data_IF_209037043320
#
_entry.id   IF_209037043320
#
_cell.length_a   1.000
_cell.length_b   1.000
_cell.length_c   1.000
_cell.angle_alpha   90.00
_cell.angle_beta   90.00
_cell.angle_gamma   90.00
#
_symmetry.space_group_name_H-M   'P 1'
#
loop_
_entity.id
_entity.type
_entity.pdbx_description
1 polymer ?
#
# COMPACT_ATOMS: atom_id res chain seq x y z
N UNK A 1 0.45 -8.62 -19.89
CA UNK A 1 0.44 -9.07 -18.10
C UNK A 1 -0.76 -8.57 -18.12
N UNK A 2 -1.55 -9.51 -17.98
CA UNK A 2 -3.11 -9.18 -16.91
C UNK A 2 -3.15 -9.11 -15.90
N UNK A 3 -3.32 -8.58 -15.49
CA UNK A 3 -3.18 -8.75 -13.62
C UNK A 3 -4.84 -9.33 -13.12
N UNK A 4 -4.62 -9.88 -12.28
CA UNK A 4 -5.88 -10.43 -11.48
C UNK A 4 -6.52 -9.54 -10.86
N UNK A 5 -8.22 -9.07 -11.17
CA UNK A 5 -8.49 -7.83 -10.05
C UNK A 5 -9.34 -8.76 -9.21
N UNK A 6 -8.76 -7.56 -7.72
CA UNK A 6 -9.48 -7.86 -6.42
C UNK A 6 -10.76 -8.39 -6.10
N UNK A 7 -11.38 -7.48 -7.32
CA UNK A 7 -12.70 -7.18 -7.08
C UNK A 7 -13.69 -8.75 -7.41
N UNK A 8 -13.47 -9.07 -8.64
CA UNK A 8 -13.96 -9.76 -9.87
C UNK A 8 -13.11 -11.12 -10.27
N UNK A 9 -12.18 -11.15 -9.63
CA UNK A 9 -10.87 -12.23 -9.35
C UNK A 9 -10.61 -12.82 -10.64
N UNK A 10 -10.82 -12.44 -12.08
CA UNK A 10 -11.20 -12.32 -13.38
C UNK A 10 -9.32 -11.40 -13.57
N UNK A 11 -8.86 -12.00 -14.69
CA UNK A 11 -7.61 -11.59 -15.37
C UNK A 11 -7.59 -10.49 -16.25
N UNK A 12 -8.49 -9.41 -16.24
CA UNK A 12 -8.83 -8.50 -16.80
C UNK A 12 -8.37 -7.24 -16.09
N UNK A 13 -7.60 -6.97 -15.32
CA UNK A 13 -7.20 -5.71 -14.98
C UNK A 13 -5.75 -5.08 -15.71
N UNK A 14 -5.98 -4.01 -16.27
CA UNK A 14 -4.94 -3.27 -16.99
C UNK A 14 -4.21 -2.08 -16.46
N UNK A 15 -3.34 -1.50 -16.62
CA UNK A 15 -2.35 -0.69 -15.59
C UNK A 15 -2.56 0.53 -16.50
N UNK A 16 -3.47 1.56 -15.84
CA UNK A 16 -4.04 2.72 -16.04
C UNK A 16 -3.27 3.91 -14.68
N UNK A 17 -2.26 4.57 -15.32
CA UNK A 17 -1.69 5.56 -14.70
C UNK A 17 -1.15 5.37 -13.48
N UNK A 18 -0.83 6.22 -12.61
CA UNK A 18 -0.35 5.99 -11.29
C UNK A 18 -0.88 6.65 -10.28
N UNK A 19 -1.41 6.19 -9.29
CA UNK A 19 -1.40 7.46 -8.10
C UNK A 19 -0.48 7.75 -7.07
N UNK A 20 -0.25 9.25 -7.51
CA UNK A 20 0.76 9.57 -6.28
C UNK A 20 0.43 10.11 -5.08
N UNK A 21 1.19 9.61 -4.12
CA UNK A 21 0.69 10.45 -2.72
C UNK A 21 2.44 10.83 -2.28
N UNK A 22 2.26 11.83 -0.81
CA UNK A 22 3.03 12.32 -1.00
C UNK A 22 4.53 11.01 -0.44
N UNK A 23 4.19 9.73 -0.23
CA UNK A 23 5.40 8.85 0.24
C UNK A 23 6.14 8.38 -1.08
N UNK A 24 5.30 8.54 -2.15
CA UNK A 24 5.69 7.71 -3.67
C UNK A 24 4.64 7.21 -4.87
N UNK A 25 4.78 7.32 -5.59
CA UNK A 25 3.80 6.44 -6.72
C UNK A 25 3.64 5.51 -7.04
N UNK A 26 2.25 4.76 -6.73
CA UNK A 26 1.37 3.64 -6.97
C UNK A 26 1.07 3.27 -8.04
N UNK A 27 1.21 1.98 -8.76
CA UNK A 27 0.34 2.18 -9.76
C UNK A 27 -1.10 1.51 -9.96
N UNK A 28 -1.80 2.48 -10.61
CA UNK A 28 -3.21 2.45 -10.69
C UNK A 28 -3.77 1.51 -11.56
N UNK A 29 -4.53 0.45 -11.21
CA UNK A 29 -5.24 -0.74 -11.99
C UNK A 29 -6.76 -0.14 -12.24
N UNK A 30 -7.15 -0.82 -13.22
CA UNK A 30 -8.49 -1.20 -13.81
C UNK A 30 -8.71 -1.58 -14.39
N UNK A 31 -10.20 -2.56 -14.16
CA UNK A 31 -10.91 -3.85 -14.46
C UNK A 31 -11.95 -3.42 -15.34
N UNK A 32 -11.50 -4.02 -16.02
CA UNK A 32 -12.44 -3.93 -17.89
C UNK A 32 -13.99 -4.72 -17.45
N UNK A 33 -13.73 -5.65 -16.92
CA UNK A 33 -14.66 -6.39 -16.75
C UNK A 33 -15.86 -5.81 -15.51
N UNK A 34 -15.31 -4.89 -14.40
CA UNK A 34 -16.12 -4.84 -13.66
C UNK A 34 -16.11 -3.48 -13.44
N UNK A 35 -15.34 -2.48 -13.83
CA UNK A 35 -15.20 -1.07 -13.95
C UNK A 35 -14.57 -0.32 -12.69
N UNK A 36 -14.18 -1.13 -11.59
CA UNK A 36 -13.59 -1.26 -10.74
C UNK A 36 -12.40 -0.65 -10.57
N UNK A 37 -11.84 0.22 -9.82
CA UNK A 37 -10.02 0.71 -9.85
C UNK A 37 -9.62 0.22 -8.60
N UNK A 38 -8.31 -0.20 -8.50
CA UNK A 38 -7.77 -0.59 -7.05
C UNK A 38 -6.63 -0.43 -7.48
N UNK A 39 -5.14 -0.36 -6.50
CA UNK A 39 -3.99 -0.37 -6.70
C UNK A 39 -3.91 -1.57 -5.57
N UNK A 40 -2.61 -1.79 -6.14
CA UNK A 40 -2.06 -2.66 -5.69
C UNK A 40 -1.43 -2.74 -4.04
N UNK A 41 -1.77 -4.02 -3.04
CA UNK A 41 -1.77 -3.68 -1.98
C UNK A 41 -0.90 -4.45 -1.20
N UNK A 42 0.52 -3.00 -1.14
CA UNK A 42 2.00 -3.68 -0.16
C UNK A 42 1.95 -3.80 1.28
N UNK A 43 0.68 -3.93 1.76
CA UNK A 43 0.58 -4.12 3.33
C UNK A 43 0.19 -3.06 4.43
N UNK A 44 0.79 -1.57 3.29
CA UNK A 44 0.61 -0.49 4.05
C UNK A 44 -0.54 0.66 3.52
N UNK A 45 -1.48 0.52 3.25
CA UNK A 45 -2.45 1.09 2.65
C UNK A 45 -2.93 2.01 3.30
N UNK A 46 -3.48 3.30 2.84
CA UNK A 46 -3.81 4.67 3.52
C UNK A 46 -2.59 4.90 4.65
N UNK A 47 -1.74 4.20 4.70
CA UNK A 47 -0.34 5.13 5.48
C UNK A 47 0.15 5.77 4.94
N UNK A 48 0.69 7.17 5.93
CA UNK A 48 1.14 8.34 5.65
C UNK A 48 2.67 8.41 5.37
N UNK A 49 3.37 7.50 6.00
CA UNK A 49 4.71 7.48 5.96
C UNK A 49 5.19 6.29 5.16
N UNK A 50 6.35 6.05 4.77
CA UNK A 50 7.12 5.21 4.34
C UNK A 50 7.58 4.22 5.47
N UNK A 51 6.74 3.10 4.67
CA UNK A 51 6.64 1.07 5.26
C UNK A 51 8.05 1.19 6.21
N UNK A 52 9.33 1.48 5.64
CA UNK A 52 10.14 1.05 6.93
C UNK A 52 10.49 1.84 7.80
N UNK A 53 9.60 3.37 7.88
CA UNK A 53 9.42 3.54 9.19
C UNK A 53 8.56 3.07 9.88
N UNK A 54 7.71 2.81 9.40
CA UNK A 54 6.16 2.37 10.34
C UNK A 54 6.80 0.73 10.78
N UNK A 55 7.59 -0.04 9.89
CA UNK A 55 8.31 -1.52 10.37
C UNK A 55 8.70 -1.06 11.44
N UNK A 56 10.03 -0.22 11.95
CA UNK A 56 10.93 0.25 12.09
C UNK A 56 10.24 0.60 13.94
N UNK A 57 8.89 1.28 13.53
CA UNK A 57 8.58 1.72 15.08
C UNK A 57 7.80 0.71 16.01
N UNK A 58 7.11 -0.35 15.14
CA UNK A 58 6.43 -1.61 15.53
C UNK A 58 7.92 -2.21 16.22
N UNK A 59 9.03 -2.75 15.48
CA UNK A 59 10.40 -3.28 16.16
C UNK A 59 10.36 -2.99 17.70
N UNK A 60 10.93 -1.42 17.72
CA UNK A 60 10.86 -0.49 18.66
C UNK A 60 10.24 -0.95 19.63
N UNK A 61 8.50 -0.67 19.31
CA UNK A 61 7.71 -1.12 20.36
C UNK A 61 7.78 -2.47 20.99
N UNK A 62 7.92 -3.71 20.15
CA UNK A 62 7.96 -4.86 20.33
C UNK A 62 9.33 -4.98 21.26
N UNK A 63 10.47 -4.65 21.07
CA UNK A 63 11.32 -4.58 22.23
C UNK A 63 11.42 -4.08 23.32
N UNK A 64 10.34 -3.17 23.63
CA UNK A 64 9.97 -3.09 25.27
C UNK A 64 10.18 -1.52 25.02
N UNK A 65 10.65 -0.47 24.06
CA UNK A 65 10.50 0.98 24.01
C UNK A 65 9.05 1.50 24.22
N UNK A 66 8.96 2.29 25.05
CA UNK A 66 7.85 3.21 25.06
C UNK A 66 7.60 4.18 24.23
N UNK A 67 6.17 4.12 23.29
CA UNK A 67 5.82 5.35 22.60
C UNK A 67 6.17 6.54 22.70
N UNK A 68 7.05 7.01 23.97
CA UNK A 68 7.41 8.24 24.17
C UNK A 68 9.19 7.98 23.19
N UNK A 69 9.88 7.08 23.72
CA UNK A 69 10.93 6.54 23.06
C UNK A 69 11.16 6.35 21.95
N UNK A 70 10.08 5.74 21.06
CA UNK A 70 9.97 5.20 19.74
C UNK A 70 9.35 6.50 18.84
N UNK A 71 9.01 7.65 19.38
CA UNK A 71 8.75 8.37 18.63
C UNK A 71 9.63 10.11 18.36
N UNK A 72 10.21 9.84 19.78
CA UNK A 72 11.57 10.87 19.73
C UNK A 72 12.51 9.80 19.22
N UNK A 73 13.25 8.86 18.49
CA UNK A 73 13.65 8.06 17.93
C UNK A 73 13.86 8.23 16.53
#
# INVERSE_FOLDING_TARGET
MKTKCQFCKKLSAVKQGYRKNKVGKKQKYQCLKCKKWFVEDDGFKRMRHKSKIITRAIHMHNDGLSLFQVQYH
#
